data_IF_859175802018
#
_entry.id   IF_859175802018
#
_cell.length_a   1.000
_cell.length_b   1.000
_cell.length_c   1.000
_cell.angle_alpha   90.00
_cell.angle_beta   90.00
_cell.angle_gamma   90.00
#
_symmetry.space_group_name_H-M   'P 1'
#
loop_
_entity.id
_entity.type
_entity.pdbx_description
1 polymer ?
#
# COMPACT_ATOMS: atom_id res chain seq x y z
N UNK A 1 4.45 5.40 -11.12
CA UNK A 1 2.84 4.77 -9.78
C UNK A 1 2.85 5.80 -9.19
N UNK A 2 1.66 6.04 -8.02
CA UNK A 2 1.55 6.95 -7.22
C UNK A 2 0.69 6.48 -6.34
N UNK A 3 0.76 7.52 -5.11
CA UNK A 3 -0.52 7.20 -4.05
C UNK A 3 -1.50 7.75 -4.63
N UNK A 4 -3.10 7.19 -4.44
CA UNK A 4 -4.01 8.65 -4.50
C UNK A 4 -5.23 7.92 -3.06
N UNK A 5 -6.04 8.95 -3.39
CA UNK A 5 -7.21 8.77 -2.29
C UNK A 5 -8.03 7.10 -2.65
N UNK A 6 -8.72 6.29 -2.36
CA UNK A 6 -9.35 5.71 -2.65
C UNK A 6 -11.02 5.92 -3.13
N UNK A 7 -10.91 6.12 -4.56
CA UNK A 7 -12.50 6.74 -4.87
C UNK A 7 -13.98 5.73 -3.91
N UNK A 8 -14.87 6.38 -4.15
CA UNK A 8 -16.37 5.47 -3.44
C UNK A 8 -16.11 4.40 -4.21
N UNK A 9 -16.60 2.89 -3.95
CA UNK A 9 -16.78 1.70 -4.80
C UNK A 9 -15.35 1.35 -5.67
N UNK A 10 -14.38 1.81 -5.61
CA UNK A 10 -13.62 1.08 -5.59
C UNK A 10 -13.04 -0.07 -5.72
N UNK A 11 -12.76 -1.02 -7.00
CA UNK A 11 -12.21 -2.13 -6.77
C UNK A 11 -10.67 -2.53 -6.39
N UNK A 12 -10.05 -2.96 -5.49
CA UNK A 12 -9.34 -3.05 -4.99
C UNK A 12 -8.67 -4.65 -4.40
N UNK A 13 -7.46 -4.48 -4.44
CA UNK A 13 -6.59 -5.65 -3.41
C UNK A 13 -5.89 -5.10 -2.16
N UNK A 14 -5.24 -6.31 -1.13
CA UNK A 14 -4.88 -5.73 -0.66
C UNK A 14 -3.28 -6.87 -0.10
N UNK A 15 -2.56 -6.23 -0.09
CA UNK A 15 -0.93 -7.20 0.48
C UNK A 15 -0.93 -7.58 2.10
N UNK A 16 -0.88 -8.54 2.20
CA UNK A 16 -0.41 -9.25 3.51
C UNK A 16 0.71 -9.80 3.32
N UNK A 17 1.72 -9.26 4.07
CA UNK A 17 2.73 -9.32 4.15
C UNK A 17 3.72 -9.43 5.32
N UNK A 18 5.01 -9.47 5.98
CA UNK A 18 5.47 -8.90 6.96
C UNK A 18 6.46 -8.08 6.84
N UNK A 19 6.77 -7.13 7.84
CA UNK A 19 7.73 -5.92 7.69
C UNK A 19 9.05 -6.68 7.59
N UNK A 20 10.01 -6.81 6.99
CA UNK A 20 11.11 -7.28 6.95
C UNK A 20 12.22 -6.23 8.44
N UNK A 21 13.09 -6.42 8.81
CA UNK A 21 14.19 -5.50 9.51
C UNK A 21 14.93 -4.76 8.31
N UNK A 22 14.20 -3.97 7.08
CA UNK A 22 14.61 -3.65 6.64
C UNK A 22 14.21 -1.87 6.48
N UNK A 23 15.28 -0.97 6.25
CA UNK A 23 14.55 0.39 5.98
C UNK A 23 14.13 0.32 4.20
N UNK A 24 12.53 0.67 4.09
CA UNK A 24 11.76 0.65 3.42
C UNK A 24 11.08 2.27 2.99
N UNK A 25 10.61 2.22 2.08
CA UNK A 25 9.87 3.51 1.71
C UNK A 25 8.89 3.45 2.52
N UNK A 26 8.41 4.47 3.48
CA UNK A 26 6.97 4.46 3.99
C UNK A 26 6.54 6.26 4.02
N UNK A 27 5.03 5.78 3.59
CA UNK A 27 4.52 7.76 4.00
C UNK A 27 4.45 7.74 5.19
N UNK A 28 5.20 9.09 5.08
CA UNK A 28 4.77 9.76 6.30
C UNK A 28 4.42 11.32 5.89
N UNK A 29 4.56 11.99 7.03
CA UNK A 29 3.26 13.63 6.83
C UNK A 29 4.45 14.42 5.75
N UNK A 30 6.18 14.12 5.54
CA UNK A 30 7.27 14.95 5.07
C UNK A 30 6.72 14.65 3.00
N UNK A 31 6.71 13.25 3.02
CA UNK A 31 6.52 12.84 1.53
C UNK A 31 5.29 12.03 0.97
N UNK A 32 4.23 12.29 1.95
CA UNK A 32 3.11 12.15 1.47
C UNK A 32 2.21 12.61 -0.24
N UNK A 33 2.45 13.79 0.01
CA UNK A 33 2.50 15.07 -1.22
C UNK A 33 3.72 14.49 -2.45
N UNK A 34 4.43 14.47 -2.28
CA UNK A 34 5.51 13.83 -2.88
C UNK A 34 4.84 12.84 -3.60
N UNK A 35 4.15 11.47 -2.81
CA UNK A 35 4.01 9.98 -3.31
C UNK A 35 3.02 9.71 -4.39
N UNK A 36 2.07 11.38 -3.81
CA UNK A 36 0.91 11.44 -4.57
C UNK A 36 1.30 12.07 -5.47
N UNK A 37 2.10 12.48 -5.88
CA UNK A 37 2.08 13.24 -8.03
C UNK A 37 2.33 11.78 -8.44
N UNK A 38 2.15 11.85 -10.16
CA UNK A 38 2.64 11.13 -10.81
C UNK A 38 3.93 10.96 -10.78
N UNK A 39 4.11 9.66 -10.95
CA UNK A 39 5.96 8.92 -10.53
C UNK A 39 6.40 8.98 -9.36
N UNK A 40 5.05 9.60 -8.69
CA UNK A 40 6.04 9.79 -7.06
C UNK A 40 6.15 8.80 -6.64
N UNK A 41 6.17 7.63 -6.78
CA UNK A 41 6.28 6.44 -5.91
C UNK A 41 7.03 5.46 -7.35
N UNK A 42 8.51 5.24 -7.45
CA UNK A 42 9.74 4.74 -7.93
C UNK A 42 9.92 3.02 -7.68
N UNK A 43 9.83 2.12 -8.23
CA UNK A 43 9.85 0.98 -8.33
C UNK A 43 11.84 0.53 -7.38
N UNK A 44 12.35 1.13 -7.79
CA UNK A 44 13.70 1.03 -7.26
C UNK A 44 13.48 1.17 -5.64
N UNK A 45 12.66 1.72 -4.95
CA UNK A 45 12.49 2.26 -3.52
C UNK A 45 11.86 1.42 -3.33
N UNK A 46 11.53 0.43 -3.33
CA UNK A 46 10.46 -0.43 -3.01
C UNK A 46 10.97 -1.88 -2.61
N UNK A 47 10.66 -2.63 -1.19
CA UNK A 47 10.84 -3.78 -1.03
C UNK A 47 10.96 -4.77 -2.58
N UNK A 48 11.39 -6.17 -2.59
CA UNK A 48 10.84 -6.90 -3.67
C UNK A 48 9.64 -7.40 -3.54
N UNK A 49 8.95 -7.70 -2.68
CA UNK A 49 7.79 -8.28 -1.70
C UNK A 49 6.74 -7.75 -2.56
N UNK A 50 6.85 -5.67 -2.31
CA UNK A 50 5.59 -4.94 -3.01
C UNK A 50 6.05 -4.59 -4.33
N UNK A 51 6.95 -4.55 -5.07
CA UNK A 51 7.47 -4.82 -6.71
C UNK A 51 6.81 -5.82 -7.03
N UNK A 52 6.68 -7.23 -7.15
CA UNK A 52 6.01 -8.65 -7.30
C UNK A 52 4.52 -8.29 -6.83
N UNK A 53 3.84 -7.56 -6.30
CA UNK A 53 2.38 -7.55 -5.91
C UNK A 53 1.96 -6.65 -6.72
N UNK A 54 2.53 -5.38 -6.88
CA UNK A 54 2.50 -4.67 -7.97
C UNK A 54 2.64 -4.82 -9.56
N UNK A 55 3.73 -6.22 -9.69
CA UNK A 55 3.84 -6.14 -10.94
C UNK A 55 2.77 -7.79 -11.41
N UNK A 56 2.35 -8.06 -10.85
CA UNK A 56 1.15 -9.64 -10.64
C UNK A 56 0.09 -8.37 -10.36
N UNK A 57 -0.58 -7.56 -9.82
CA UNK A 57 -1.78 -6.38 -9.56
C UNK A 57 -1.74 -5.89 -11.32
N UNK A 58 -0.72 -5.60 -12.21
CA UNK A 58 -0.74 -5.40 -13.41
C UNK A 58 -0.94 -6.46 -14.64
N UNK A 59 -0.21 -7.39 -14.56
CA UNK A 59 -0.62 -8.59 -15.60
C UNK A 59 -1.60 -9.27 -15.44
N UNK A 60 -2.71 -9.20 -14.30
CA UNK A 60 -3.75 -8.98 -14.03
C UNK A 60 -5.21 -8.56 -14.21
N UNK A 61 -4.02 -7.10 -14.62
CA UNK A 61 -5.47 -6.05 -14.80
C UNK A 61 -5.92 -5.19 -13.79
N UNK A 62 -5.34 -5.09 -12.79
CA UNK A 62 -5.82 -5.04 -11.23
C UNK A 62 -4.92 -3.30 -11.23
N UNK A 63 -5.69 -2.76 -10.65
CA UNK A 63 -5.21 -0.82 -10.67
C UNK A 63 -4.85 -0.44 -9.62
N UNK A 64 -5.55 -0.77 -8.60
CA UNK A 64 -5.23 -0.58 -7.20
C UNK A 64 -5.11 -1.84 -6.15
N UNK A 65 -3.65 -1.43 -5.36
CA UNK A 65 -3.31 -2.18 -4.15
C UNK A 65 -3.49 -1.63 -3.11
N UNK A 66 -4.07 -1.35 -2.33
CA UNK A 66 -3.31 -1.40 -0.58
C UNK A 66 -2.32 -1.82 -0.06
N UNK A 67 -1.00 -1.28 0.36
CA UNK A 67 0.00 -1.59 0.93
C UNK A 67 -0.06 -0.80 2.36
N UNK A 68 -0.56 -1.56 3.35
CA UNK A 68 0.20 -0.25 4.62
C UNK A 68 1.19 0.28 4.87
N UNK A 69 2.41 -0.07 4.55
CA UNK A 69 3.43 1.11 4.55
C UNK A 69 3.43 2.33 3.71
N UNK A 70 2.65 2.24 2.30
CA UNK A 70 2.52 3.22 1.53
C UNK A 70 1.08 3.68 1.90
N UNK A 71 0.55 3.31 2.09
CA UNK A 71 -1.52 3.64 2.79
C UNK A 71 -1.67 4.53 3.44
N UNK A 72 -0.28 4.10 4.85
CA UNK A 72 -0.93 4.34 6.46
C UNK A 72 0.14 5.78 6.16
N UNK A 73 -0.08 6.79 6.96
CA UNK A 73 1.09 7.35 7.47
C UNK A 73 1.85 7.18 8.87
N UNK A 74 2.70 6.44 8.32
CA UNK A 74 3.63 6.00 9.68
C UNK A 74 4.07 6.68 10.63
N UNK A 75 3.97 8.22 10.69
CA UNK A 75 4.38 9.01 11.48
C UNK A 75 3.44 9.72 12.42
N UNK A 76 2.28 9.62 11.35
CA UNK A 76 0.95 10.24 12.84
C UNK A 76 0.33 8.91 12.97
N UNK A 77 0.13 9.07 14.91
CA UNK A 77 0.25 7.89 15.80
C UNK A 77 -1.54 8.05 15.56
N UNK A 78 -2.27 8.95 15.22
CA UNK A 78 -3.34 9.04 14.87
C UNK A 78 -4.13 8.23 13.95
N UNK A 79 -3.92 8.45 12.77
CA UNK A 79 -3.98 7.95 11.29
C UNK A 79 -3.33 6.44 11.54
N UNK A 80 -1.98 5.85 11.74
CA UNK A 80 -2.18 4.76 12.42
C UNK A 80 -3.06 3.98 12.97
N UNK A 81 -3.59 4.20 14.38
CA UNK A 81 -4.83 3.61 15.32
C UNK A 81 -5.53 3.48 14.41
N UNK A 82 -6.38 5.03 13.20
CA UNK A 82 -7.45 4.52 12.64
C UNK A 82 -7.37 3.41 11.62
N UNK A 83 -6.24 3.50 11.11
CA UNK A 83 -5.85 2.36 9.41
C UNK A 83 -6.05 1.06 10.69
N UNK A 84 -5.20 0.83 11.62
CA UNK A 84 -5.44 -0.48 12.14
C UNK A 84 -6.38 -0.79 12.75
N UNK A 85 -7.51 0.07 13.17
CA UNK A 85 -8.98 -0.29 13.54
C UNK A 85 -9.76 -0.56 12.32
N UNK A 86 -9.43 -0.06 11.04
CA UNK A 86 -10.25 -0.33 9.55
C UNK A 86 -9.38 -1.52 9.24
N UNK A 87 -8.56 -2.23 10.11
CA UNK A 87 -7.58 -2.99 8.87
C UNK A 87 -8.28 -4.31 8.36
N UNK A 88 -9.43 -4.73 9.43
CA UNK A 88 -10.60 -5.99 9.41
C UNK A 88 -11.49 -5.59 7.82
N UNK A 89 -11.91 -4.44 8.56
CA UNK A 89 -13.01 -3.61 6.89
C UNK A 89 -12.32 -4.11 5.89
N UNK A 90 -11.00 -3.77 5.62
CA UNK A 90 -10.03 -3.27 4.69
C UNK A 90 -9.79 -4.58 3.92
N UNK A 91 -9.30 -5.59 4.34
CA UNK A 91 -9.31 -7.04 4.31
C UNK A 91 -10.70 -7.38 3.39
N UNK A 92 -11.50 -7.11 4.31
CA UNK A 92 -12.87 -7.45 4.74
C UNK A 92 -13.61 -7.04 3.18
N UNK A 93 -13.21 -5.84 2.70
CA UNK A 93 -13.65 -5.33 1.28
C UNK A 93 -12.65 -5.30 0.09
N UNK A 94 -11.55 -5.70 0.23
CA UNK A 94 -10.67 -5.98 -0.80
C UNK A 94 -11.44 -7.36 -1.70
N UNK A 95 -11.24 -7.15 -3.16
CA UNK A 95 -11.68 -8.52 -3.60
C UNK A 95 -10.85 -9.69 -3.82
N UNK A 96 -9.24 -9.19 -3.31
CA UNK A 96 -8.68 -10.59 -2.67
C UNK A 96 -7.69 -10.06 -1.84
N UNK A 97 -6.84 -11.04 -1.44
CA UNK A 97 -5.73 -10.60 -0.72
C UNK A 97 -4.54 -11.18 -1.47
N UNK A 98 -3.56 -10.80 -1.94
CA UNK A 98 -1.99 -11.33 -2.05
C UNK A 98 -1.28 -11.48 -0.90
N UNK A 99 -0.65 -12.70 -0.56
CA UNK A 99 0.21 -13.19 1.21
C UNK A 99 1.25 -13.58 0.37
N UNK A 100 1.88 -12.74 0.71
CA UNK A 100 3.38 -13.00 0.83
C UNK A 100 4.30 -14.22 2.09
N UNK A 101 3.69 -15.48 1.50
CA UNK A 101 4.68 -16.18 2.63
C UNK A 101 5.43 -16.82 2.61
N UNK A 102 7.02 -15.52 3.52
CA UNK A 102 8.30 -15.69 3.83
C UNK A 102 8.52 -16.40 4.58
#
# INVERSE_FOLDING_TARGET
>A
MKLCSAPKGLSFCALSYLWGGVSMLKTEKRNVERLSQDNGILEEGLPLTIRDAIQFCRKIGWRYLWVDALCIIQDDKVDVASQISQMQSIYRFADFTIVAAS
#
